data_IF_501751145562
#
_entry.id   IF_501751145562
#
_cell.length_a   1.000
_cell.length_b   1.000
_cell.length_c   1.000
_cell.angle_alpha   90.00
_cell.angle_beta   90.00
_cell.angle_gamma   90.00
#
_symmetry.space_group_name_H-M   'P 1'
#
loop_
_entity.id
_entity.type
_entity.pdbx_description
1 polymer ?
#
# COMPACT_ATOMS: atom_id res chain seq x y z
N UNK A 1 19.10 -26.06 -25.11
CA UNK A 1 19.48 -24.84 -25.07
C UNK A 1 18.64 -23.70 -25.33
N UNK A 2 17.47 -23.14 -24.53
CA UNK A 2 16.49 -22.28 -24.82
C UNK A 2 17.33 -20.67 -24.74
N UNK A 3 17.52 -19.63 -26.27
CA UNK A 3 17.93 -18.42 -25.97
C UNK A 3 17.12 -17.95 -25.38
N UNK A 4 17.47 -16.68 -24.39
CA UNK A 4 16.72 -15.61 -23.86
C UNK A 4 15.96 -14.62 -25.20
N UNK A 5 15.19 -14.28 -24.66
CA UNK A 5 14.23 -13.31 -25.43
C UNK A 5 14.95 -12.15 -25.29
N UNK A 6 15.41 -11.44 -25.98
CA UNK A 6 15.70 -9.57 -26.21
C UNK A 6 14.41 -9.27 -25.81
N UNK A 7 13.88 -8.45 -24.79
CA UNK A 7 12.57 -7.84 -24.62
C UNK A 7 12.06 -7.75 -23.14
N UNK A 8 12.39 -8.51 -22.50
CA UNK A 8 11.76 -8.63 -21.40
C UNK A 8 12.33 -7.49 -20.44
N UNK A 9 12.22 -6.41 -20.50
CA UNK A 9 12.33 -5.18 -19.35
C UNK A 9 11.85 -5.95 -17.94
N UNK A 10 12.41 -5.87 -16.55
CA UNK A 10 11.93 -6.13 -15.68
C UNK A 10 10.71 -5.64 -15.41
N UNK A 11 9.91 -6.11 -16.03
CA UNK A 11 8.47 -6.08 -15.43
C UNK A 11 8.01 -5.03 -13.85
N UNK A 12 8.33 -4.06 -13.55
CA UNK A 12 7.64 -3.85 -12.32
C UNK A 12 7.02 -4.85 -11.63
N UNK A 13 7.04 -5.53 -11.24
CA UNK A 13 5.90 -6.08 -9.96
C UNK A 13 5.05 -5.03 -9.84
N UNK A 14 3.80 -5.77 -10.62
CA UNK A 14 2.88 -4.29 -10.49
C UNK A 14 2.35 -4.45 -9.04
N UNK A 15 2.62 -3.08 -8.28
CA UNK A 15 2.35 -3.53 -6.68
C UNK A 15 0.77 -3.43 -6.32
N UNK A 16 0.10 -4.55 -5.97
CA UNK A 16 -1.31 -4.62 -5.64
C UNK A 16 -1.23 -4.14 -4.73
N UNK A 17 -1.97 -3.01 -4.05
CA UNK A 17 -2.20 -2.80 -2.54
C UNK A 17 -3.99 -3.17 -2.69
N UNK A 18 -4.37 -3.92 -1.01
CA UNK A 18 -5.40 -3.75 -0.85
C UNK A 18 -5.82 -2.65 0.47
N UNK A 19 -6.91 -1.79 0.27
CA UNK A 19 -7.19 -0.85 1.37
C UNK A 19 -8.63 -1.22 1.78
N UNK A 20 -8.49 -1.60 2.86
CA UNK A 20 -9.72 -1.14 3.66
C UNK A 20 -10.16 -0.10 4.26
N UNK A 21 -11.14 0.35 3.13
CA UNK A 21 -11.69 1.83 3.82
C UNK A 21 -13.01 1.68 5.03
N UNK A 22 -12.85 1.37 5.86
CA UNK A 22 -13.71 1.28 7.29
C UNK A 22 -13.82 2.42 7.62
N UNK A 23 -15.03 2.86 8.13
CA UNK A 23 -15.88 3.93 9.18
C UNK A 23 -14.83 4.46 10.26
N UNK A 24 -14.30 3.66 10.73
CA UNK A 24 -13.60 4.08 12.26
C UNK A 24 -12.23 4.17 12.05
N UNK A 25 -11.81 2.99 11.66
CA UNK A 25 -9.75 2.92 11.02
C UNK A 25 -10.31 2.15 9.66
N UNK A 26 -8.64 2.32 8.79
CA UNK A 26 -8.61 1.96 7.89
C UNK A 26 -7.31 0.88 7.97
N UNK A 27 -6.92 0.12 6.85
CA UNK A 27 -5.85 -0.56 6.82
C UNK A 27 -5.56 -0.64 5.28
N UNK A 28 -4.04 -0.55 5.28
CA UNK A 28 -3.72 -0.95 3.84
C UNK A 28 -2.62 -2.21 4.15
N UNK A 29 -2.89 -3.15 2.81
CA UNK A 29 -1.54 -4.65 2.59
C UNK A 29 -1.10 -3.87 1.45
N UNK A 30 -0.10 -5.04 1.16
CA UNK A 30 0.45 -5.29 0.24
C UNK A 30 0.50 -6.83 -0.33
N UNK A 31 0.03 -7.28 -1.14
CA UNK A 31 0.21 -8.66 -2.22
C UNK A 31 1.62 -8.80 -3.14
N UNK A 32 2.69 -9.26 -2.27
CA UNK A 32 3.70 -9.85 -3.28
C UNK A 32 4.59 -11.02 -2.61
N UNK A 33 5.12 -11.72 -3.95
CA UNK A 33 5.22 -13.08 -3.46
C UNK A 33 4.59 -14.48 -3.32
N UNK A 34 3.27 -13.79 -3.47
CA UNK A 34 2.08 -14.91 -3.21
C UNK A 34 1.74 -14.65 -2.00
N UNK A 35 2.00 -13.68 -1.05
CA UNK A 35 1.27 -13.58 0.45
C UNK A 35 1.18 -12.10 0.03
N UNK A 36 0.25 -11.93 1.47
CA UNK A 36 -0.42 -10.37 2.01
C UNK A 36 0.57 -9.79 3.51
N UNK A 37 0.56 -8.63 2.90
CA UNK A 37 1.16 -7.83 4.48
C UNK A 37 0.64 -6.61 4.30
N UNK A 38 0.39 -6.24 6.10
CA UNK A 38 -0.15 -5.45 6.54
C UNK A 38 1.12 -4.14 6.13
N UNK A 39 0.84 -2.84 5.67
CA UNK A 39 1.62 -1.88 5.93
C UNK A 39 0.91 -1.18 7.04
N UNK A 40 2.27 -0.80 7.88
CA UNK A 40 1.81 -0.04 9.24
C UNK A 40 1.86 1.29 8.89
N UNK A 41 1.31 2.34 9.81
CA UNK A 41 1.25 3.46 10.18
C UNK A 41 2.99 3.94 10.45
N UNK A 42 2.81 5.59 10.18
CA UNK A 42 4.17 5.72 11.14
C UNK A 42 4.53 5.87 12.18
N UNK A 43 3.26 5.22 12.78
CA UNK A 43 3.43 5.28 14.31
C UNK A 43 3.54 3.76 14.76
N UNK A 44 3.60 2.87 13.67
CA UNK A 44 3.81 1.46 14.11
C UNK A 44 2.46 0.51 13.94
N UNK A 45 1.18 1.25 13.88
CA UNK A 45 0.06 0.86 14.45
C UNK A 45 -0.10 0.31 12.49
N UNK A 46 -1.03 -0.57 13.16
CA UNK A 46 -1.59 -1.31 11.51
C UNK A 46 -2.80 -0.80 11.18
N UNK A 47 -3.86 -0.25 11.72
CA UNK A 47 -4.71 0.50 12.19
C UNK A 47 -4.70 1.65 11.90
N UNK A 48 -5.55 2.75 10.81
CA UNK A 48 -5.26 3.82 10.61
C UNK A 48 -6.66 4.78 11.04
N UNK A 49 -6.71 5.54 12.12
CA UNK A 49 -8.26 6.07 12.79
C UNK A 49 -8.54 7.09 10.99
N UNK A 50 -10.25 6.52 10.49
CA UNK A 50 -10.47 6.95 9.44
C UNK A 50 -11.09 8.39 10.07
N UNK A 51 -10.27 9.70 10.16
CA UNK A 51 -10.10 11.06 10.78
C UNK A 51 -9.87 11.90 9.32
N UNK A 52 -10.18 12.97 9.10
CA UNK A 52 -9.81 14.42 8.35
C UNK A 52 -9.77 15.78 9.16
N UNK A 53 -9.09 16.06 9.60
CA UNK A 53 -8.87 17.29 10.38
C UNK A 53 -8.56 18.56 9.70
N UNK A 54 -9.02 19.92 9.71
CA UNK A 54 -8.80 21.19 9.44
C UNK A 54 -8.31 21.97 10.46
N UNK A 55 -6.85 22.45 10.28
CA UNK A 55 -6.15 23.13 11.39
C UNK A 55 -6.92 25.06 10.85
N UNK A 56 -7.15 25.48 12.34
CA UNK A 56 -7.20 26.99 12.05
C UNK A 56 -6.97 28.14 11.41
N UNK A 57 -5.68 28.14 10.97
CA UNK A 57 -5.13 28.50 10.05
C UNK A 57 -4.93 28.49 8.93
N UNK A 58 -5.70 27.21 8.38
CA UNK A 58 -5.94 26.17 7.21
C UNK A 58 -4.74 25.80 6.44
N UNK A 59 -3.64 26.34 7.29
CA UNK A 59 -2.53 25.31 6.84
C UNK A 59 -2.68 23.26 6.95
N UNK A 60 -2.21 23.10 5.92
CA UNK A 60 -1.93 21.52 5.88
C UNK A 60 -1.25 20.85 6.89
#
# INVERSE_FOLDING_TARGET
MKLPILGQEPQASELILGIDLGTTHSLVAVFQHGESRVLGGDDGNNLIPSVVSFPEDGAP
#
